data_IF_788039745121
#
_entry.id   IF_788039745121
#
_cell.length_a   1.000
_cell.length_b   1.000
_cell.length_c   1.000
_cell.angle_alpha   90.00
_cell.angle_beta   90.00
_cell.angle_gamma   90.00
#
_symmetry.space_group_name_H-M   'P 1'
#
loop_
_entity.id
_entity.type
_entity.pdbx_description
1 polymer ?
#
# COMPACT_ATOMS: atom_id res chain seq x y z
N UNK A 1 10.41 4.23 -8.98
CA UNK A 1 10.13 3.43 -9.88
C UNK A 1 8.56 4.10 -10.88
N UNK A 2 7.47 3.95 -9.70
CA UNK A 2 6.52 4.46 -10.33
C UNK A 2 6.25 5.89 -10.75
N UNK A 3 6.87 6.85 -10.05
CA UNK A 3 6.40 8.26 -10.56
C UNK A 3 7.71 8.83 -11.19
N UNK A 4 8.66 7.67 -12.04
CA UNK A 4 9.74 8.29 -12.98
C UNK A 4 8.69 8.48 -14.31
N UNK A 5 7.78 7.75 -14.81
CA UNK A 5 6.80 7.89 -15.25
C UNK A 5 5.68 8.91 -15.88
N UNK A 6 5.15 9.12 -14.43
CA UNK A 6 4.78 10.69 -14.56
C UNK A 6 4.73 11.69 -15.59
N UNK A 7 6.00 12.02 -15.88
CA UNK A 7 6.09 12.88 -16.93
C UNK A 7 5.78 12.02 -18.02
N UNK A 8 6.30 11.13 -18.50
CA UNK A 8 6.17 10.49 -19.66
C UNK A 8 4.77 10.05 -20.00
N UNK A 9 3.93 9.74 -19.06
CA UNK A 9 2.11 9.46 -19.30
C UNK A 9 1.69 10.94 -19.39
N UNK A 10 2.21 11.36 -18.80
CA UNK A 10 1.51 13.16 -18.60
C UNK A 10 1.75 13.61 -20.13
N UNK A 11 2.95 13.75 -21.05
CA UNK A 11 3.00 14.30 -22.11
C UNK A 11 2.01 13.12 -23.10
N UNK A 12 1.90 11.81 -22.51
CA UNK A 12 1.16 10.95 -23.81
C UNK A 12 -0.46 10.81 -23.59
N UNK A 13 -0.76 11.36 -22.09
CA UNK A 13 -1.92 11.40 -21.95
C UNK A 13 -2.77 13.15 -22.49
N UNK A 14 -1.89 14.32 -22.40
CA UNK A 14 -2.11 15.55 -22.95
C UNK A 14 -1.76 15.42 -24.32
N UNK A 15 -1.47 14.85 -24.98
CA UNK A 15 -1.48 14.48 -26.66
C UNK A 15 -2.90 14.39 -27.56
N UNK A 16 -3.61 16.22 -27.57
CA UNK A 16 -4.56 15.89 -28.00
C UNK A 16 -5.23 14.91 -29.18
N UNK A 17 -4.61 13.79 -29.76
CA UNK A 17 -4.71 13.50 -30.95
C UNK A 17 -5.59 11.84 -30.38
N UNK A 18 -5.57 11.74 -28.92
CA UNK A 18 -5.64 10.32 -28.44
C UNK A 18 -6.98 10.63 -27.83
N UNK A 19 -7.52 11.31 -27.37
CA UNK A 19 -8.89 11.41 -26.33
C UNK A 19 -8.61 11.15 -25.31
N UNK A 20 -7.66 11.26 -24.58
CA UNK A 20 -7.23 10.78 -23.59
C UNK A 20 -7.48 11.45 -22.45
N UNK A 21 -7.27 13.31 -22.89
CA UNK A 21 -7.64 13.89 -21.81
C UNK A 21 -8.45 13.80 -20.45
N UNK A 22 -9.44 13.20 -20.83
CA UNK A 22 -10.58 12.55 -19.27
C UNK A 22 -9.68 11.86 -18.44
N UNK A 23 -8.92 11.08 -18.92
CA UNK A 23 -7.99 10.71 -17.89
C UNK A 23 -6.51 11.01 -17.46
N UNK A 24 -5.97 12.41 -17.27
CA UNK A 24 -5.04 13.14 -16.59
C UNK A 24 -5.25 13.82 -15.47
N UNK A 25 -4.98 12.61 -15.05
CA UNK A 25 -5.29 12.55 -13.05
C UNK A 25 -4.57 14.13 -12.50
N UNK A 26 -5.15 14.51 -12.04
CA UNK A 26 -5.27 16.21 -11.28
C UNK A 26 -4.03 16.08 -10.70
N UNK A 27 -2.93 17.17 -10.15
CA UNK A 27 -2.42 17.38 -9.18
C UNK A 27 -2.43 16.96 -7.53
N UNK A 28 -3.70 16.52 -7.10
CA UNK A 28 -4.53 16.42 -5.92
C UNK A 28 -4.50 14.80 -5.83
N UNK A 29 -5.01 14.32 -7.31
CA UNK A 29 -5.07 12.70 -7.52
C UNK A 29 -3.35 12.32 -7.03
N UNK A 30 -2.40 13.18 -8.00
CA UNK A 30 -1.44 13.10 -7.93
C UNK A 30 -0.63 12.40 -6.75
N UNK A 31 -0.84 13.44 -5.48
CA UNK A 31 -0.34 13.52 -4.28
C UNK A 31 -1.16 12.52 -3.64
N UNK A 32 -2.27 11.93 -4.01
CA UNK A 32 -3.04 10.76 -3.26
C UNK A 32 -2.34 9.57 -3.68
N UNK A 33 -1.58 9.55 -4.88
CA UNK A 33 -0.78 8.44 -5.44
C UNK A 33 0.31 8.12 -4.72
N UNK A 34 0.74 9.76 -4.78
CA UNK A 34 2.47 9.32 -4.09
C UNK A 34 1.91 8.82 -2.48
N UNK A 35 1.74 9.56 -1.32
CA UNK A 35 0.93 8.97 -0.62
C UNK A 35 0.96 7.74 -0.17
N UNK A 36 -0.33 7.10 -1.39
CA UNK A 36 -0.33 5.34 -1.21
C UNK A 36 1.08 4.46 -1.78
N UNK A 37 1.20 5.36 -2.95
CA UNK A 37 2.75 4.33 -2.70
C UNK A 37 3.59 4.14 -1.95
N UNK A 38 4.18 5.21 -1.12
CA UNK A 38 5.36 5.53 0.32
C UNK A 38 4.44 4.78 1.27
N UNK A 39 3.12 4.61 1.61
CA UNK A 39 2.97 3.70 2.50
C UNK A 39 2.64 2.28 2.16
N UNK A 40 2.66 1.86 1.18
CA UNK A 40 2.44 0.58 0.22
C UNK A 40 3.99 -0.02 0.34
N UNK A 41 4.79 1.08 -0.54
CA UNK A 41 6.41 0.22 -0.63
C UNK A 41 6.61 0.62 1.06
N UNK A 42 6.66 1.13 1.94
CA UNK A 42 7.03 0.77 3.36
C UNK A 42 6.27 0.13 4.38
N UNK A 43 4.90 -0.37 3.51
CA UNK A 43 4.40 -1.37 4.66
C UNK A 43 4.40 -2.78 3.86
N UNK A 44 4.33 -3.03 2.53
CA UNK A 44 4.22 -4.02 1.95
C UNK A 44 5.37 -4.98 1.18
N UNK A 45 6.00 -4.00 0.88
CA UNK A 45 7.41 -4.57 0.29
C UNK A 45 8.67 -5.45 0.73
N UNK A 46 8.93 -5.07 1.80
CA UNK A 46 9.58 -6.09 2.21
C UNK A 46 8.98 -7.24 3.33
N UNK A 47 7.86 -7.31 3.43
CA UNK A 47 6.99 -8.61 3.94
C UNK A 47 6.41 -9.39 3.07
N UNK A 48 6.05 -8.77 1.60
CA UNK A 48 5.63 -9.23 0.47
C UNK A 48 7.26 -10.03 -0.10
N UNK A 49 8.20 -9.41 -0.38
CA UNK A 49 9.21 -10.13 -0.88
C UNK A 49 9.53 -11.05 0.14
N UNK A 50 9.48 -11.04 1.74
CA UNK A 50 9.86 -12.11 2.48
C UNK A 50 9.28 -13.30 2.23
N UNK A 51 8.08 -12.98 1.83
CA UNK A 51 6.82 -14.20 1.71
C UNK A 51 6.53 -14.89 0.01
N UNK A 52 7.58 -14.01 -0.59
CA UNK A 52 7.70 -15.07 -1.75
C UNK A 52 8.94 -15.54 -1.80
N UNK A 53 9.97 -15.60 -0.76
CA UNK A 53 11.14 -16.49 -1.23
C UNK A 53 10.73 -18.05 -0.54
N UNK A 54 11.01 -18.67 -0.92
CA UNK A 54 10.55 -20.36 -1.03
C UNK A 54 11.52 -20.20 0.54
N UNK A 55 12.28 -19.65 1.40
CA UNK A 55 12.74 -20.30 2.78
C UNK A 55 11.85 -19.91 3.72
N UNK A 56 10.50 -19.15 3.29
CA UNK A 56 9.33 -18.40 4.44
C UNK A 56 8.47 -19.87 4.70
N UNK A 57 9.19 -20.03 6.02
CA UNK A 57 8.09 -20.89 6.96
C UNK A 57 7.05 -20.10 7.48
N UNK A 58 5.89 -20.95 8.15
CA UNK A 58 4.94 -20.28 8.90
C UNK A 58 4.96 -19.48 9.97
N UNK A 59 6.53 -20.10 10.86
CA UNK A 59 6.84 -19.73 11.48
C UNK A 59 7.78 -18.58 11.28
N UNK A 60 7.80 -18.48 10.27
CA UNK A 60 8.98 -17.15 10.04
C UNK A 60 7.60 -15.78 9.13
N UNK A 61 7.08 -16.54 9.03
CA UNK A 61 5.40 -15.77 8.33
C UNK A 61 4.49 -14.82 9.49
N UNK A 62 4.53 -15.56 10.69
CA UNK A 62 3.99 -14.47 12.19
C UNK A 62 4.83 -13.25 12.09
N UNK A 63 6.17 -13.41 12.39
CA UNK A 63 6.61 -12.27 12.33
C UNK A 63 7.00 -10.99 11.87
N UNK A 64 6.64 -11.86 10.31
CA UNK A 64 6.59 -10.53 9.00
C UNK A 64 4.77 -9.68 8.91
N UNK A 65 4.10 -10.72 9.55
CA UNK A 65 2.69 -10.38 9.27
C UNK A 65 2.50 -9.24 10.86
N UNK A 66 2.86 -9.81 11.67
CA UNK A 66 3.20 -8.58 13.17
C UNK A 66 3.73 -7.27 12.97
N UNK A 67 4.59 -7.24 11.93
CA UNK A 67 5.65 -5.97 11.46
C UNK A 67 4.97 -5.12 10.68
N UNK A 68 4.22 -6.09 9.92
CA UNK A 68 2.57 -5.45 8.78
C UNK A 68 2.05 -4.78 9.40
N UNK A 69 1.42 -5.40 10.30
CA UNK A 69 0.44 -4.63 11.17
C UNK A 69 0.59 -3.72 12.31
N UNK A 70 1.70 -3.53 12.78
CA UNK A 70 2.52 -2.59 13.14
C UNK A 70 2.58 -1.71 12.75
N UNK A 71 2.93 -1.20 11.11
CA UNK A 71 3.42 -0.69 9.76
C UNK A 71 2.26 0.00 9.58
N UNK A 72 1.24 -1.04 9.73
CA UNK A 72 -0.34 -0.14 9.06
C UNK A 72 -1.19 0.65 10.35
N UNK A 73 -0.95 0.36 11.22
CA UNK A 73 -1.42 0.83 12.39
C UNK A 73 -0.53 2.10 12.71
N UNK A 74 1.01 2.12 12.74
CA UNK A 74 1.75 3.37 12.66
C UNK A 74 1.46 4.49 11.75
N UNK A 75 1.31 3.68 10.52
CA UNK A 75 0.79 4.79 9.33
C UNK A 75 -0.50 5.10 9.45
N UNK A 76 -1.19 4.61 9.81
CA UNK A 76 -2.80 5.25 10.43
C UNK A 76 -2.92 6.47 11.42
N UNK A 77 -1.76 6.02 12.10
CA UNK A 77 -1.64 6.99 13.41
C UNK A 77 -0.81 7.97 13.23
N UNK A 78 0.29 7.87 12.18
CA UNK A 78 0.84 9.23 11.23
C UNK A 78 0.00 10.40 11.50
N UNK A 79 -0.72 11.20 12.60
CA UNK A 79 -1.10 12.37 12.76
C UNK A 79 0.39 12.92 12.68
N UNK A 80 1.25 12.94 11.60
CA UNK A 80 2.46 13.97 12.01
C UNK A 80 1.71 15.39 12.05
N UNK A 81 2.54 15.78 13.01
CA UNK A 81 2.49 17.35 13.44
C UNK A 81 2.55 18.86 12.95
N UNK A 82 2.21 18.28 11.31
CA UNK A 82 2.38 18.80 10.13
C UNK A 82 1.07 18.17 9.48
N UNK A 83 0.16 18.48 9.26
CA UNK A 83 -1.01 18.44 8.34
C UNK A 83 -0.77 17.50 7.29
N UNK A 84 -0.72 16.49 7.43
CA UNK A 84 -0.96 14.92 6.07
C UNK A 84 -1.80 13.97 6.47
N UNK A 85 -3.12 14.60 6.90
CA UNK A 85 -4.35 14.10 6.63
C UNK A 85 -4.20 12.91 5.14
N UNK A 86 -3.96 11.66 5.64
CA UNK A 86 -4.38 10.72 4.75
C UNK A 86 -5.82 11.00 4.19
N UNK A 87 -5.86 11.30 3.00
CA UNK A 87 -7.27 11.24 2.00
C UNK A 87 -7.73 10.16 2.75
N UNK A 88 -9.67 10.37 2.28
CA UNK A 88 -10.21 8.73 2.49
C UNK A 88 -10.00 7.96 1.73
N UNK A 89 -9.72 7.72 0.33
CA UNK A 89 -9.20 6.81 -0.34
C UNK A 89 -8.13 5.79 0.34
N UNK A 90 -6.92 6.47 0.77
CA UNK A 90 -6.28 5.78 1.23
C UNK A 90 -6.03 5.30 3.02
N UNK A 91 -7.05 5.76 3.37
CA UNK A 91 -7.73 5.53 5.25
C UNK A 91 -8.59 4.27 4.83
N UNK A 92 -8.95 4.21 3.58
CA UNK A 92 -10.35 3.17 3.06
C UNK A 92 -9.18 2.21 3.24
N UNK A 93 -8.18 2.00 2.11
CA UNK A 93 -7.34 1.30 1.29
C UNK A 93 -6.64 0.16 2.60
N UNK A 94 -6.26 1.46 3.70
CA UNK A 94 -5.28 0.64 4.59
C UNK A 94 -6.26 0.26 5.64
N UNK A 95 -7.30 0.37 6.06
CA UNK A 95 -8.69 -0.14 6.84
C UNK A 95 -8.87 -1.85 5.80
N UNK A 96 -9.11 -1.57 4.47
CA UNK A 96 -8.77 -2.86 3.76
C UNK A 96 -7.88 -4.22 4.17
N UNK A 97 -6.89 -3.52 4.29
CA UNK A 97 -5.50 -4.05 3.78
C UNK A 97 -5.19 -4.75 5.56
N UNK A 98 -5.53 -3.37 6.67
CA UNK A 98 -5.71 -4.67 7.46
C UNK A 98 -6.87 -5.58 7.81
N UNK A 99 -7.82 -5.14 8.06
CA UNK A 99 -8.59 -6.78 7.55
C UNK A 99 -8.54 -7.81 6.46
N UNK A 100 -7.74 -7.77 5.54
CA UNK A 100 -7.00 -8.78 5.24
C UNK A 100 -6.32 -9.11 5.86
N UNK A 101 -5.28 -8.80 6.29
CA UNK A 101 -4.21 -9.34 7.58
C UNK A 101 -5.14 -10.13 8.68
N UNK A 102 -5.90 -9.37 9.13
CA UNK A 102 -6.75 -10.16 10.41
C UNK A 102 -7.33 -11.55 9.88
N UNK A 103 -7.51 -11.94 8.68
CA UNK A 103 -7.93 -13.00 8.18
C UNK A 103 -7.19 -14.41 8.24
N UNK A 104 -5.63 -13.74 7.58
CA UNK A 104 -4.48 -14.49 7.64
C UNK A 104 -4.37 -14.81 9.04
N UNK A 105 -4.26 -13.73 10.30
CA UNK A 105 -4.08 -14.09 11.67
C UNK A 105 -4.81 -15.42 11.80
N UNK A 106 -6.48 -15.19 11.64
CA UNK A 106 -7.64 -16.19 11.85
C UNK A 106 -7.05 -17.51 11.07
N UNK A 107 -6.88 -17.59 10.12
CA UNK A 107 -6.51 -18.97 9.73
C UNK A 107 -4.87 -19.63 10.25
N UNK A 108 -3.64 -18.86 10.49
CA UNK A 108 -3.15 -19.46 11.47
C UNK A 108 -3.34 -19.82 12.71
N UNK A 109 -4.14 -19.00 13.20
CA UNK A 109 -4.72 -19.64 14.57
C UNK A 109 -5.46 -20.88 14.11
N UNK A 110 -6.66 -21.09 13.39
CA UNK A 110 -6.67 -22.48 12.94
C UNK A 110 -6.44 -23.90 12.77
N UNK A 111 -4.89 -23.44 12.17
CA UNK A 111 -4.07 -24.07 11.71
C UNK A 111 -3.19 -24.79 12.83
N UNK A 112 -3.24 -24.05 14.14
CA UNK A 112 -2.69 -24.53 15.15
C UNK A 112 -3.47 -25.57 16.17
N UNK A 113 -4.24 -26.34 15.65
CA UNK A 113 -5.52 -26.94 16.10
C UNK A 113 -4.91 -28.60 15.27
N UNK A 114 -4.02 -28.99 15.63
CA UNK A 114 -3.42 -30.46 16.25
C UNK A 114 -2.98 -30.81 17.86
#
# INVERSE_FOLDING_TARGET
>A
MALQYKTALNSFINDSDHGLSRFALSSTEWAILENLRDVLHQAFKDVMLFCSHDTATLASVIPAMDKLDSVLASSVLKKVDKQIQFTAPVKISLLAAKKTLNCYYTATDNSRMY
#
